data_IF_376689422329
#
_entry.id   IF_376689422329
#
_cell.length_a   1.000
_cell.length_b   1.000
_cell.length_c   1.000
_cell.angle_alpha   90.00
_cell.angle_beta   90.00
_cell.angle_gamma   90.00
#
_symmetry.space_group_name_H-M   'P 1'
#
loop_
_entity.id
_entity.type
_entity.pdbx_description
1 polymer ?
#
# COMPACT_ATOMS: atom_id res chain seq x y z
N UNK A 1 -7.31 -5.86 -19.63
CA UNK A 1 -6.83 -5.91 -21.14
C UNK A 1 -5.62 -5.21 -21.52
N UNK A 2 -5.43 -3.82 -21.16
CA UNK A 2 -4.35 -3.26 -21.52
C UNK A 2 -3.76 -3.27 -20.38
N UNK A 3 -2.67 -3.24 -19.50
CA UNK A 3 -1.71 -4.42 -19.17
C UNK A 3 -0.87 -5.45 -20.28
N UNK A 4 -1.79 -6.21 -20.59
CA UNK A 4 -1.46 -7.68 -20.79
C UNK A 4 -0.96 -7.10 -22.31
N UNK A 5 -2.08 -6.31 -23.47
CA UNK A 5 -1.49 -5.60 -24.35
C UNK A 5 -0.33 -4.77 -24.56
N UNK A 6 0.41 -4.50 -23.56
CA UNK A 6 0.96 -3.65 -23.30
C UNK A 6 2.41 -5.26 -23.32
N UNK A 7 2.10 -6.00 -23.12
CA UNK A 7 3.06 -7.22 -22.80
C UNK A 7 3.29 -7.35 -21.25
N UNK A 8 2.69 -6.73 -20.47
CA UNK A 8 2.56 -7.27 -19.45
C UNK A 8 2.69 -8.36 -18.57
N UNK A 9 3.20 -9.50 -18.08
CA UNK A 9 2.80 -10.95 -17.46
C UNK A 9 1.78 -10.61 -16.22
N UNK A 10 0.73 -10.48 -16.77
CA UNK A 10 -0.74 -10.00 -15.75
C UNK A 10 -0.86 -11.77 -15.74
N UNK A 11 -1.34 -12.64 -15.99
CA UNK A 11 -1.27 -13.41 -15.93
C UNK A 11 -1.05 -14.56 -14.99
N UNK A 12 0.51 -14.08 -15.58
CA UNK A 12 1.32 -14.83 -14.12
C UNK A 12 1.60 -14.45 -13.09
N UNK A 13 1.33 -13.30 -12.74
CA UNK A 13 1.15 -12.88 -11.31
C UNK A 13 -0.36 -12.94 -10.82
N UNK A 14 -1.18 -12.94 -11.65
CA UNK A 14 -2.79 -13.28 -11.18
C UNK A 14 -2.64 -14.89 -10.87
N UNK A 15 -2.16 -15.32 -11.37
CA UNK A 15 -2.49 -17.00 -11.14
C UNK A 15 -1.55 -17.25 -10.07
N UNK A 16 -0.17 -16.51 -9.74
CA UNK A 16 0.49 -17.03 -8.72
C UNK A 16 0.15 -16.55 -7.52
N UNK A 17 -0.57 -15.07 -7.28
CA UNK A 17 -1.35 -14.65 -5.71
C UNK A 17 -2.78 -15.66 -5.98
N UNK A 18 -3.80 -16.08 -6.88
CA UNK A 18 -4.28 -17.31 -6.37
C UNK A 18 -3.94 -18.17 -5.91
N UNK A 19 -3.21 -19.27 -6.03
CA UNK A 19 -2.79 -19.95 -5.50
C UNK A 19 -1.85 -19.70 -4.37
N UNK A 20 -1.62 -18.35 -4.09
CA UNK A 20 -1.34 -17.83 -2.62
C UNK A 20 -2.42 -18.06 -1.65
N UNK A 21 -3.08 -16.92 -2.28
CA UNK A 21 -4.76 -16.91 -1.80
C UNK A 21 -5.36 -18.15 -1.68
N UNK A 22 -5.71 -18.59 -1.86
CA UNK A 22 -6.09 -20.13 -2.45
C UNK A 22 -5.03 -21.28 -1.03
N UNK A 23 -4.31 -21.05 -0.96
CA UNK A 23 -3.38 -21.72 0.21
C UNK A 23 -3.83 -21.07 1.58
N UNK A 24 -3.65 -19.99 1.63
CA UNK A 24 -3.88 -19.05 2.98
C UNK A 24 -5.24 -19.38 3.35
N UNK A 25 -6.46 -19.22 2.52
CA UNK A 25 -7.86 -19.26 3.02
C UNK A 25 -7.95 -20.98 3.24
N UNK A 26 -7.38 -21.52 3.11
CA UNK A 26 -7.74 -23.58 2.91
C UNK A 26 -6.39 -24.37 4.40
N UNK A 27 -5.62 -23.46 4.09
CA UNK A 27 -4.40 -24.10 5.41
C UNK A 27 -4.56 -23.26 6.57
N UNK A 28 -4.54 -21.52 6.86
CA UNK A 28 -4.41 -20.98 7.81
C UNK A 28 -5.71 -20.88 8.09
N UNK A 29 -5.75 -20.64 9.92
CA UNK A 29 -7.05 -20.31 10.35
C UNK A 29 -7.33 -18.91 10.03
N UNK A 30 -8.57 -18.54 10.04
CA UNK A 30 -9.19 -17.45 9.93
C UNK A 30 -8.92 -16.46 10.61
N UNK A 31 -8.16 -16.62 11.98
CA UNK A 31 -7.37 -15.76 12.73
C UNK A 31 -6.49 -15.10 12.09
N UNK A 32 -5.43 -16.04 12.00
CA UNK A 32 -4.64 -15.55 10.74
C UNK A 32 -4.64 -14.82 9.89
N UNK A 33 -5.69 -15.14 8.96
CA UNK A 33 -6.10 -14.52 8.01
C UNK A 33 -6.83 -13.01 7.92
N UNK A 34 -7.96 -12.53 8.91
CA UNK A 34 -8.02 -11.19 8.88
C UNK A 34 -6.99 -10.49 9.72
N UNK A 35 -5.83 -11.27 10.63
CA UNK A 35 -4.91 -10.10 11.25
C UNK A 35 -3.55 -9.88 9.29
N UNK A 36 -3.36 -10.90 9.09
CA UNK A 36 -3.01 -10.72 7.64
C UNK A 36 -3.71 -8.98 6.56
N UNK A 37 -5.13 -9.51 6.42
CA UNK A 37 -5.86 -8.45 6.31
C UNK A 37 -5.59 -7.08 7.27
N UNK A 38 -5.80 -7.00 8.09
CA UNK A 38 -5.32 -5.51 9.19
C UNK A 38 -3.99 -5.38 8.92
N UNK A 39 -2.72 -5.68 8.90
CA UNK A 39 -1.94 -5.41 8.70
C UNK A 39 -1.41 -5.10 7.43
N UNK A 40 -2.06 -5.78 6.45
CA UNK A 40 -2.20 -5.02 5.57
C UNK A 40 -2.77 -3.10 4.70
N UNK A 41 -4.04 -3.64 5.56
CA UNK A 41 -4.22 -2.77 5.56
C UNK A 41 -3.98 -1.02 6.39
N UNK A 42 -3.02 -1.71 7.34
CA UNK A 42 -2.75 -0.83 8.36
C UNK A 42 -0.71 -0.20 7.50
N UNK A 43 -0.95 -1.15 6.95
CA UNK A 43 0.79 -0.86 5.74
C UNK A 43 0.01 0.41 4.77
N UNK A 44 -0.51 -0.10 4.05
CA UNK A 44 -0.95 0.30 2.83
C UNK A 44 -1.52 2.01 3.18
N UNK A 45 -2.15 2.34 4.35
CA UNK A 45 -2.69 3.38 5.15
C UNK A 45 -1.65 4.37 5.51
N UNK A 46 -0.51 3.36 5.83
CA UNK A 46 0.75 4.74 6.52
C UNK A 46 1.42 4.54 4.79
N UNK A 47 1.60 4.08 3.89
CA UNK A 47 1.85 4.35 2.53
C UNK A 47 1.40 5.88 1.56
N UNK A 48 -0.06 5.79 1.77
CA UNK A 48 -0.92 7.01 1.50
C UNK A 48 -0.12 8.32 1.81
N UNK A 49 0.47 8.45 3.22
CA UNK A 49 1.38 9.72 3.13
C UNK A 49 2.56 9.37 2.61
N UNK A 50 3.19 8.52 2.12
CA UNK A 50 3.98 8.59 1.20
C UNK A 50 3.67 8.53 -0.02
N UNK A 51 2.73 8.32 -0.80
CA UNK A 51 2.96 9.04 -2.16
C UNK A 51 2.14 10.22 -2.19
N UNK A 52 1.28 10.80 -1.31
CA UNK A 52 0.77 12.37 -1.31
C UNK A 52 1.50 13.63 -0.40
N UNK A 53 2.57 13.01 0.63
CA UNK A 53 3.37 14.12 1.42
C UNK A 53 3.74 14.88 0.46
N UNK A 54 4.63 14.70 -0.63
CA UNK A 54 5.42 15.22 -2.04
C UNK A 54 5.24 14.89 -3.03
N UNK A 55 3.99 15.81 -3.85
CA UNK A 55 3.78 16.19 -4.75
C UNK A 55 4.73 15.52 -5.83
N UNK A 56 5.84 15.75 -5.86
CA UNK A 56 6.80 14.90 -6.61
C UNK A 56 6.90 13.76 -7.05
N UNK A 57 6.50 12.59 -6.18
CA UNK A 57 6.87 11.58 -5.79
C UNK A 57 5.68 10.93 -7.35
N UNK A 58 4.41 11.80 -7.79
CA UNK A 58 3.58 11.52 -8.49
C UNK A 58 3.49 12.11 -9.81
N UNK A 59 4.29 12.92 -9.35
CA UNK A 59 3.99 14.04 -10.87
C UNK A 59 4.17 13.50 -12.24
N UNK A 60 4.84 12.80 -12.51
CA UNK A 60 4.52 11.61 -13.83
C UNK A 60 3.93 10.89 -14.30
N UNK A 61 3.19 10.53 -12.99
CA UNK A 61 2.16 9.55 -12.99
C UNK A 61 0.92 10.16 -13.72
N UNK A 62 0.68 9.55 -14.93
CA UNK A 62 -1.03 9.75 -15.70
C UNK A 62 -2.14 9.74 -14.88
N UNK A 63 -2.64 10.81 -15.02
CA UNK A 63 -4.08 11.48 -14.42
C UNK A 63 -4.61 10.33 -13.88
N UNK A 64 -4.89 9.30 -14.84
CA UNK A 64 -6.05 8.18 -14.09
C UNK A 64 -5.04 7.70 -12.91
N UNK A 65 -3.71 7.04 -12.83
CA UNK A 65 -3.50 6.29 -12.10
C UNK A 65 -2.92 7.05 -10.75
N UNK A 66 -2.88 8.07 -10.46
CA UNK A 66 -2.74 9.28 -9.33
C UNK A 66 -4.42 9.43 -8.83
N UNK A 67 -5.14 9.18 -9.91
CA UNK A 67 -7.10 9.08 -9.05
C UNK A 67 -6.86 7.40 -8.62
N UNK A 68 -6.30 7.11 -9.29
CA UNK A 68 -6.47 5.31 -8.76
C UNK A 68 -5.88 5.36 -7.26
N UNK A 69 -4.64 5.56 -7.08
CA UNK A 69 -3.75 5.99 -6.03
C UNK A 69 -4.53 6.59 -4.66
N UNK A 70 -5.43 7.60 -5.35
CA UNK A 70 -6.18 8.48 -4.45
C UNK A 70 -7.44 8.12 -3.83
N UNK A 71 -8.13 7.32 -4.75
CA UNK A 71 -9.16 6.74 -4.34
C UNK A 71 -8.61 5.71 -2.91
N UNK A 72 -7.76 5.09 -3.82
CA UNK A 72 -7.14 3.54 -2.82
C UNK A 72 -6.92 4.43 -1.56
N UNK A 73 -5.66 5.36 -1.73
CA UNK A 73 -5.19 6.28 -0.04
C UNK A 73 -6.31 6.51 0.13
N UNK A 74 -7.71 6.87 -0.07
CA UNK A 74 -8.83 7.04 0.88
C UNK A 74 -9.71 6.13 1.63
N UNK A 75 -9.97 5.10 0.35
CA UNK A 75 -10.62 4.00 1.01
C UNK A 75 -9.68 3.13 2.44
N UNK A 76 -8.63 3.13 2.24
CA UNK A 76 -7.30 2.46 3.48
C UNK A 76 -7.37 3.20 4.51
N UNK A 77 -7.88 4.76 4.55
CA UNK A 77 -7.99 5.33 6.13
C UNK A 77 -9.38 4.72 6.39
N UNK A 78 -10.42 4.24 5.78
CA UNK A 78 -11.31 3.79 6.89
C UNK A 78 -11.67 2.55 6.78
N UNK A 79 -10.45 1.45 6.08
CA UNK A 79 -10.68 -0.15 6.34
C UNK A 79 -9.97 -0.34 7.37
N UNK A 80 -8.55 0.47 7.78
CA UNK A 80 -7.98 0.51 8.71
C UNK A 80 -8.30 -0.12 10.13
N UNK A 81 -9.41 0.75 10.04
CA UNK A 81 -9.95 0.56 11.28
C UNK A 81 -10.83 -0.31 11.20
N UNK A 82 -11.81 -0.28 10.60
CA UNK A 82 -12.44 -1.59 10.80
C UNK A 82 -11.95 -2.88 10.71
N UNK A 83 -10.82 -2.99 9.78
CA UNK A 83 -10.46 -4.22 9.50
C UNK A 83 -9.85 -4.74 10.92
N UNK A 84 -8.62 -3.79 12.03
CA UNK A 84 -8.19 -3.64 12.87
C UNK A 84 -9.50 -4.29 14.57
N UNK A 85 -10.43 -3.70 14.05
CA UNK A 85 -11.90 -3.98 15.42
C UNK A 85 -12.33 -5.06 15.20
N UNK A 86 -12.22 -5.71 13.86
CA UNK A 86 -12.80 -7.23 13.49
C UNK A 86 -12.05 -7.77 13.51
N UNK A 87 -10.30 -7.57 13.39
CA UNK A 87 -8.95 -8.92 13.99
C UNK A 87 -8.99 -8.84 15.64
N UNK A 88 -9.77 -7.52 16.32
CA UNK A 88 -9.78 -7.47 17.59
C UNK A 88 -10.83 -7.88 18.43
N UNK A 89 -12.33 -7.55 18.06
CA UNK A 89 -13.32 -7.80 18.66
C UNK A 89 -14.10 -9.03 18.10
N UNK A 90 -13.72 -9.55 16.79
CA UNK A 90 -14.51 -10.82 16.45
C UNK A 90 -13.31 -11.60 16.38
N UNK A 91 -12.61 -11.62 15.70
CA UNK A 91 -11.34 -12.47 15.51
C UNK A 91 -10.83 -13.23 16.80
N UNK A 92 -10.61 -11.91 18.21
CA UNK A 92 -10.30 -12.21 19.09
C UNK A 92 -8.34 -12.93 19.11
N UNK A 93 -7.98 -12.16 17.93
CA UNK A 93 -6.43 -12.64 17.10
C UNK A 93 -5.51 -12.37 18.71
N UNK A 94 -4.62 -13.05 18.82
CA UNK A 94 -3.65 -13.47 19.44
C UNK A 94 -2.79 -12.28 19.51
N UNK A 95 -2.13 -11.36 20.31
CA UNK A 95 -1.44 -10.71 20.16
C UNK A 95 0.08 -11.00 19.65
N UNK A 96 0.37 -12.18 19.70
CA UNK A 96 1.93 -12.95 18.92
C UNK A 96 1.25 -12.97 17.66
N UNK A 97 0.56 -13.24 17.17
CA UNK A 97 -0.53 -13.84 16.08
C UNK A 97 0.15 -11.79 15.03
N UNK A 98 -1.16 -11.30 15.90
CA UNK A 98 -0.93 -9.83 15.36
C UNK A 98 0.40 -8.95 14.93
N UNK A 99 1.09 -8.91 15.63
CA UNK A 99 3.11 -8.59 15.56
C UNK A 99 3.49 -9.86 14.77
N UNK A 100 3.30 -10.63 14.61
CA UNK A 100 4.11 -11.42 13.49
C UNK A 100 3.99 -10.85 12.55
N UNK A 101 2.08 -11.45 12.18
CA UNK A 101 2.19 -11.00 10.65
C UNK A 101 1.87 -9.42 10.09
N UNK A 102 2.57 -8.41 10.51
CA UNK A 102 2.79 -7.30 10.44
C UNK A 102 3.82 -7.45 10.06
N UNK A 103 5.51 -7.86 10.92
CA UNK A 103 6.27 -8.39 10.44
C UNK A 103 6.44 -8.59 8.62
N UNK A 104 5.77 -10.26 8.82
CA UNK A 104 5.87 -10.77 7.54
C UNK A 104 5.43 -10.05 6.88
N UNK A 105 3.60 -9.81 6.31
CA UNK A 105 3.54 -8.63 5.35
C UNK A 105 3.94 -7.68 5.00
N UNK A 106 5.00 -6.86 5.75
CA UNK A 106 6.24 -5.87 5.67
C UNK A 106 6.89 -7.06 4.26
N UNK A 107 7.18 -7.50 4.66
CA UNK A 107 8.64 -8.73 4.52
C UNK A 107 7.97 -8.55 2.65
N UNK A 108 6.66 -9.38 2.77
CA UNK A 108 6.24 -9.67 1.55
C UNK A 108 5.67 -8.70 0.72
N UNK A 109 5.09 -7.44 0.90
CA UNK A 109 4.77 -6.71 0.15
C UNK A 109 6.17 -6.02 -0.17
N UNK A 110 7.18 -5.84 0.81
CA UNK A 110 8.10 -5.43 -0.25
C UNK A 110 9.19 -6.27 -1.02
N UNK A 111 9.13 -7.65 -0.93
CA UNK A 111 9.65 -8.50 -1.64
C UNK A 111 8.80 -8.70 -3.13
N UNK A 112 7.26 -8.40 -2.80
CA UNK A 112 6.55 -8.68 -4.51
C UNK A 112 6.97 -7.27 -5.06
N UNK A 113 6.95 -5.73 -4.17
CA UNK A 113 7.19 -5.13 -4.87
C UNK A 113 8.64 -5.24 -5.81
N UNK A 114 9.73 -5.55 -5.05
CA UNK A 114 10.93 -5.50 -5.88
C UNK A 114 10.38 -6.82 -6.93
N UNK A 115 10.15 -7.82 -6.49
CA UNK A 115 9.97 -8.55 -7.73
C UNK A 115 9.00 -8.29 -8.55
N UNK A 116 8.00 -7.44 -8.72
CA UNK A 116 7.34 -7.25 -9.54
C UNK A 116 7.56 -6.07 -10.77
N UNK A 117 8.27 -4.90 -9.85
CA UNK A 117 9.31 -3.92 -10.69
C UNK A 117 10.76 -4.40 -11.19
N UNK A 118 11.44 -5.78 -10.74
CA UNK A 118 11.74 -5.75 -12.11
C UNK A 118 11.76 -6.88 -12.65
N UNK A 119 10.36 -7.51 -13.11
CA UNK A 119 9.94 -8.13 -13.98
C UNK A 119 9.58 -7.12 -14.69
N UNK A 120 8.67 -6.03 -14.65
CA UNK A 120 8.03 -4.77 -15.48
C UNK A 120 9.24 -4.43 -16.09
N UNK A 121 10.72 -3.70 -15.81
CA UNK A 121 12.10 -3.48 -16.06
C UNK A 121 12.34 -4.39 -17.22
N UNK A 122 11.92 -5.93 -17.18
CA UNK A 122 12.62 -6.86 -17.83
C UNK A 122 11.83 -6.55 -19.04
N UNK A 123 10.26 -6.25 -18.99
CA UNK A 123 9.90 -6.08 -20.28
C UNK A 123 9.67 -5.15 -20.62
N UNK A 124 10.37 -4.10 -20.10
CA UNK A 124 10.95 -2.86 -20.65
C UNK A 124 12.23 -2.87 -21.11
N UNK A 125 12.11 -4.21 -21.32
CA UNK A 125 14.18 -4.30 -21.99
C UNK A 125 15.40 -3.78 -21.44
N UNK A 126 15.23 -3.04 -20.35
CA UNK A 126 16.24 -2.90 -19.50
C UNK A 126 17.05 -4.61 -18.85
N UNK A 127 18.58 -4.18 -19.25
CA UNK A 127 19.59 -5.36 -18.71
C UNK A 127 19.41 -5.93 -17.38
N UNK A 128 20.02 -6.79 -16.67
CA UNK A 128 20.10 -7.17 -15.59
C UNK A 128 21.22 -6.37 -14.63
N UNK A 129 22.25 -5.46 -15.59
CA UNK A 129 22.87 -4.65 -14.50
C UNK A 129 22.23 -3.21 -14.68
N UNK A 130 21.26 -2.86 -15.31
CA UNK A 130 20.64 -1.90 -15.52
C UNK A 130 19.41 -1.67 -13.93
N UNK A 131 19.01 -2.69 -14.12
CA UNK A 131 17.73 -2.88 -13.60
C UNK A 131 18.68 -2.90 -11.87
N UNK A 132 19.53 -3.92 -11.77
CA UNK A 132 20.44 -3.65 -10.18
C UNK A 132 20.62 -2.36 -9.68
N UNK A 133 21.24 -1.51 -10.90
CA UNK A 133 21.52 0.01 -10.80
C UNK A 133 20.79 0.88 -10.56
N UNK A 134 19.34 1.01 -10.89
CA UNK A 134 18.13 1.43 -10.69
C UNK A 134 17.40 0.82 -8.93
N UNK A 135 17.80 -0.30 -8.81
CA UNK A 135 16.98 -0.55 -7.91
C UNK A 135 17.95 -0.09 -6.53
N UNK A 136 19.34 0.12 -6.62
CA UNK A 136 20.42 0.46 -5.85
C UNK A 136 20.30 2.02 -5.34
N UNK A 137 19.59 2.80 -6.88
CA UNK A 137 19.56 4.06 -6.42
C UNK A 137 18.53 4.75 -5.92
N UNK A 138 17.47 3.49 -5.92
CA UNK A 138 16.17 3.71 -5.31
C UNK A 138 16.32 3.49 -3.73
N UNK A 139 17.38 3.22 -3.15
CA UNK A 139 17.45 2.57 -1.73
C UNK A 139 17.51 4.14 -0.72
N UNK A 140 17.81 5.12 -1.40
CA UNK A 140 17.79 6.22 -0.11
C UNK A 140 16.36 6.84 -0.66
N UNK A 141 15.80 6.84 -1.69
CA UNK A 141 14.26 7.08 -1.29
C UNK A 141 13.35 6.69 -0.36
N UNK A 142 13.64 5.15 -0.10
CA UNK A 142 13.12 4.20 1.03
C UNK A 142 13.65 4.47 2.28
N UNK A 143 14.63 4.67 2.36
CA UNK A 143 15.90 4.08 3.75
C UNK A 143 16.77 5.42 4.32
N UNK A 144 16.24 6.58 3.10
CA UNK A 144 17.05 7.64 3.30
C UNK A 144 16.88 8.36 4.68
N UNK A 145 17.54 9.47 5.05
CA UNK A 145 17.06 10.33 6.46
C UNK A 145 15.52 10.97 6.33
N UNK A 146 14.94 11.11 4.65
CA UNK A 146 13.80 11.79 4.43
C UNK A 146 13.04 10.63 3.41
N UNK A 147 13.77 9.32 3.55
CA UNK A 147 13.16 8.14 3.16
C UNK A 147 11.41 7.52 3.61
N UNK A 148 10.76 7.37 2.66
CA UNK A 148 9.41 6.78 3.06
C UNK A 148 9.35 5.30 3.78
N UNK A 149 9.86 5.13 3.56
CA UNK A 149 9.81 4.04 5.15
C UNK A 149 10.58 4.62 6.51
N UNK A 150 11.43 5.45 6.59
CA UNK A 150 11.73 6.34 7.70
C UNK A 150 10.88 7.42 8.09
N UNK A 151 10.13 7.71 7.61
CA UNK A 151 9.54 8.99 7.63
C UNK A 151 7.65 7.80 8.50
N UNK A 152 7.43 6.71 7.96
CA UNK A 152 6.16 6.54 8.69
C UNK A 152 6.87 5.39 10.03
N UNK A 153 8.61 5.22 10.25
CA UNK A 153 9.03 3.88 11.18
C UNK A 153 7.88 4.41 12.56
N UNK A 154 7.86 5.42 13.06
CA UNK A 154 6.98 5.93 14.27
C UNK A 154 5.54 5.32 14.21
N UNK A 155 4.74 5.41 13.60
CA UNK A 155 3.51 4.79 12.88
C UNK A 155 3.24 2.98 12.92
N UNK A 156 4.35 2.87 12.29
CA UNK A 156 4.37 1.63 12.28
C UNK A 156 4.94 0.70 13.20
N UNK A 157 5.90 1.07 13.98
CA UNK A 157 6.11 0.82 15.63
C UNK A 157 5.08 1.05 16.55
N UNK A 158 4.19 2.07 16.31
CA UNK A 158 3.09 2.47 16.99
C UNK A 158 2.17 0.66 16.97
N UNK A 159 1.87 0.13 16.21
CA UNK A 159 1.42 -0.92 16.00
C UNK A 159 1.83 -2.14 17.13
N UNK A 160 2.65 -2.23 17.74
CA UNK A 160 3.05 -3.25 18.67
C UNK A 160 2.99 -2.89 20.13
N UNK A 161 2.79 -1.73 20.52
CA UNK A 161 1.90 -1.60 21.54
C UNK A 161 0.53 -1.97 21.87
N UNK A 162 0.00 -2.08 23.50
CA UNK A 162 -0.68 -2.42 23.90
C UNK A 162 -1.69 -2.10 23.52
N UNK A 163 -2.05 -0.45 23.80
CA UNK A 163 -3.27 0.13 23.61
C UNK A 163 -3.14 0.98 22.69
N UNK A 164 -2.90 -0.47 20.96
CA UNK A 164 -2.33 0.49 20.25
C UNK A 164 -4.16 0.39 18.74
N UNK A 165 -4.71 1.90 18.56
CA UNK A 165 -6.02 1.35 17.54
C UNK A 165 -5.22 2.61 16.35
N UNK A 166 -5.92 1.73 14.97
CA UNK A 166 -5.25 2.97 13.77
C UNK A 166 -5.95 4.13 13.72
N UNK A 167 -6.88 4.14 14.63
CA UNK A 167 -7.57 5.68 14.95
C UNK A 167 -6.76 6.33 15.19
N UNK A 168 -6.01 6.29 16.13
CA UNK A 168 -4.49 7.10 16.95
C UNK A 168 -3.35 7.82 15.90
N UNK A 169 -3.61 7.53 14.55
CA UNK A 169 -3.38 7.94 13.61
C UNK A 169 -4.47 8.91 12.86
N UNK A 170 -3.59 10.30 12.66
CA UNK A 170 -5.09 11.07 11.69
C UNK A 170 -5.17 10.58 10.57
N UNK A 171 -6.36 10.66 9.84
CA UNK A 171 -6.46 10.49 8.44
C UNK A 171 -5.44 11.25 7.49
N UNK A 172 -5.32 11.29 6.37
CA UNK A 172 -4.11 11.90 5.31
C UNK A 172 -5.23 13.03 5.43
N UNK A 173 -4.41 14.52 5.24
CA UNK A 173 -5.08 15.55 5.24
C UNK A 173 -5.58 15.83 4.13
N UNK A 174 -5.15 15.57 3.15
CA UNK A 174 -5.77 15.56 1.65
C UNK A 174 -7.03 15.12 2.03
N UNK A 175 -7.44 14.36 2.52
CA UNK A 175 -9.09 13.46 2.76
C UNK A 175 -10.01 14.81 2.31
N UNK A 176 -10.43 15.55 2.76
CA UNK A 176 -11.62 16.42 2.86
C UNK A 176 -11.98 16.97 1.40
N UNK A 177 -10.58 17.39 0.70
CA UNK A 177 -10.62 17.52 -0.88
C UNK A 177 -10.71 16.97 -1.44
N UNK A 178 -10.54 15.52 -1.65
CA UNK A 178 -10.65 14.48 -2.80
C UNK A 178 -12.71 14.17 -2.22
N UNK A 179 -13.21 14.19 -0.79
CA UNK A 179 -14.59 13.97 -1.01
C UNK A 179 -15.36 15.46 -1.41
N UNK A 180 -14.81 16.75 -0.80
CA UNK A 180 -15.40 17.55 -1.48
C UNK A 180 -15.58 17.93 -3.31
N UNK A 181 -14.20 17.54 -3.31
CA UNK A 181 -14.10 17.53 -5.07
C UNK A 181 -15.03 16.61 -5.62
N UNK A 182 -14.94 15.24 -5.34
CA UNK A 182 -16.16 14.41 -5.70
C UNK A 182 -17.39 14.76 -5.47
N UNK A 183 -17.62 15.09 -4.97
CA UNK A 183 -19.51 16.02 -4.60
C UNK A 183 -19.97 17.07 -5.54
N UNK A 184 -18.47 17.42 -5.56
CA UNK A 184 -19.25 19.07 -6.37
C UNK A 184 -18.70 18.35 -8.17
N UNK A 185 -18.08 17.55 -8.57
CA UNK A 185 -17.80 17.60 -9.88
C UNK A 185 -18.40 16.03 -10.04
N UNK A 186 -18.63 14.93 -9.31
CA UNK A 186 -18.71 13.92 -9.87
C UNK A 186 -17.90 13.46 -10.91
N UNK A 187 -16.40 13.78 -10.31
CA UNK A 187 -15.96 12.92 -10.76
C UNK A 187 -14.72 12.46 -10.39
N UNK A 188 -14.00 11.42 -10.60
CA UNK A 188 -12.90 11.04 -9.80
C UNK A 188 -11.63 11.39 -10.11
N UNK A 189 -11.45 11.38 -11.65
CA UNK A 189 -9.97 12.01 -12.06
C UNK A 189 -9.37 13.27 -11.64
N UNK A 190 -11.07 14.43 -11.27
CA UNK A 190 -10.89 15.58 -10.81
C UNK A 190 -10.27 15.60 -9.31
N UNK A 191 -11.23 14.64 -8.38
CA UNK A 191 -10.90 14.52 -7.41
C UNK A 191 -9.42 14.12 -6.90
N UNK A 192 -8.89 13.10 -7.78
CA UNK A 192 -7.60 12.37 -7.62
C UNK A 192 -6.52 13.83 -7.90
N UNK A 193 -6.41 14.37 -9.16
CA UNK A 193 -5.64 15.95 -9.60
C UNK A 193 -5.84 16.47 -8.24
N UNK A 194 -7.02 16.83 -7.61
CA UNK A 194 -7.29 17.79 -6.72
C UNK A 194 -6.91 17.56 -4.81
N UNK A 195 -6.99 16.20 -4.60
CA UNK A 195 -6.19 15.58 -3.83
C UNK A 195 -4.50 15.52 -3.84
N UNK A 196 -4.07 14.98 -4.89
CA UNK A 196 -2.77 15.07 -5.47
C UNK A 196 -1.84 16.67 -5.33
N UNK A 197 -2.62 17.73 -5.61
CA UNK A 197 -2.47 19.05 -6.16
C UNK A 197 -2.64 19.55 -4.24
N UNK A 198 -3.13 18.73 -3.04
CA UNK A 198 -3.23 19.26 -1.64
C UNK A 198 -2.14 18.80 -0.95
N UNK A 199 -1.13 17.53 -1.62
CA UNK A 199 -0.08 17.49 -1.37
C UNK A 199 0.95 18.87 -1.14
N UNK A 200 2.04 18.75 0.17
CA UNK A 200 3.35 19.20 0.11
C UNK A 200 4.30 19.65 -0.92
#
# INVERSE_FOLDING_TARGET
QLMKEQGMPVDEFTSTLKKIFRFELTKRSPQYNIAMTAAAEHLTALMAETFYSNKKTLENAHPYVRALFAWHAIEEMEHRDVAFDVMRQVGEVPESTRRFVLVLTTVLMFGFTLYRTNIMLKCDGFSPKERLSMTLKGLPWFFGKNGTLTAMKKQYLDWFKKDFHPSQHPVIRQYPVWIETLEKTNDPIAAGEAFWQAGL
#
